data_IF_755844855833
#
_entry.id   IF_755844855833
#
_cell.length_a   1.000
_cell.length_b   1.000
_cell.length_c   1.000
_cell.angle_alpha   90.00
_cell.angle_beta   90.00
_cell.angle_gamma   90.00
#
_symmetry.space_group_name_H-M   'P 1'
#
loop_
_entity.id
_entity.type
_entity.pdbx_description
1 polymer ?
#
# COMPACT_ATOMS: atom_id res chain seq x y z
N UNK A 1 9.89 -16.19 20.87
CA UNK A 1 10.25 -17.86 21.09
C UNK A 1 11.35 -17.47 20.66
N UNK A 2 12.97 -18.38 21.06
CA UNK A 2 13.38 -18.17 20.19
C UNK A 2 13.74 -19.69 19.44
N UNK A 3 14.11 -19.27 18.10
CA UNK A 3 14.16 -20.49 17.20
C UNK A 3 15.29 -20.38 16.32
N UNK A 4 16.19 -21.64 16.02
CA UNK A 4 17.16 -21.39 15.18
C UNK A 4 16.84 -22.38 14.22
N UNK A 5 17.16 -21.43 12.45
CA UNK A 5 16.84 -21.43 11.53
C UNK A 5 18.14 -20.83 10.79
N UNK A 6 18.34 -21.60 9.39
CA UNK A 6 19.38 -21.76 8.59
C UNK A 6 18.84 -20.27 7.20
N UNK A 7 19.22 -19.44 7.30
CA UNK A 7 18.47 -18.16 6.17
C UNK A 7 19.90 -17.90 5.38
N UNK A 8 19.40 -17.87 4.16
CA UNK A 8 20.30 -17.24 3.35
C UNK A 8 21.04 -15.73 4.16
N UNK A 9 22.27 -15.87 3.62
CA UNK A 9 22.87 -14.56 4.33
C UNK A 9 22.66 -13.46 3.68
N UNK A 10 22.81 -13.79 2.13
CA UNK A 10 23.45 -12.30 1.11
C UNK A 10 21.48 -12.32 1.09
N UNK A 11 20.69 -12.54 0.69
CA UNK A 11 19.17 -12.53 1.16
C UNK A 11 19.33 -11.53 2.56
N UNK A 12 19.53 -12.04 3.88
CA UNK A 12 19.45 -11.28 4.70
C UNK A 12 20.13 -9.72 4.79
N UNK A 13 21.21 -9.76 4.16
CA UNK A 13 22.17 -8.17 4.15
C UNK A 13 21.07 -7.51 3.07
N UNK A 14 20.76 -7.93 1.59
CA UNK A 14 19.99 -7.01 0.98
C UNK A 14 18.82 -6.73 2.00
N UNK A 15 18.02 -7.73 2.71
CA UNK A 15 16.84 -7.43 3.53
C UNK A 15 17.16 -6.33 4.16
N UNK A 16 18.16 -6.39 5.10
CA UNK A 16 18.74 -5.43 6.25
C UNK A 16 19.22 -3.93 5.34
N UNK A 17 19.87 -4.03 4.23
CA UNK A 17 20.05 -2.72 3.65
C UNK A 17 18.58 -1.95 3.35
N UNK A 18 17.95 -2.51 2.17
CA UNK A 18 16.43 -1.94 2.17
C UNK A 18 15.78 -1.68 3.45
N UNK A 19 15.90 -2.37 4.52
CA UNK A 19 15.03 -1.72 5.46
C UNK A 19 15.37 -0.87 6.47
N UNK A 20 16.87 -0.72 6.24
CA UNK A 20 17.58 0.15 7.31
C UNK A 20 17.77 -0.24 8.64
N UNK A 21 17.61 -1.69 8.72
CA UNK A 21 17.30 -2.33 10.54
C UNK A 21 18.62 -3.23 10.87
N UNK A 22 19.36 -2.56 12.02
CA UNK A 22 20.34 -2.99 12.49
C UNK A 22 20.53 -4.73 13.10
N UNK A 23 19.19 -5.33 12.79
CA UNK A 23 19.52 -6.30 13.59
C UNK A 23 18.65 -7.48 12.36
N UNK A 24 19.20 -8.71 12.43
CA UNK A 24 18.71 -9.69 11.64
C UNK A 24 17.00 -10.39 12.01
N UNK A 25 16.99 -10.58 13.56
CA UNK A 25 16.03 -10.26 14.08
C UNK A 25 14.81 -9.53 13.78
N UNK A 26 15.01 -8.41 13.99
CA UNK A 26 14.11 -6.91 13.48
C UNK A 26 13.84 -7.27 12.15
N UNK A 27 14.42 -7.50 11.10
CA UNK A 27 14.57 -7.70 9.58
C UNK A 27 14.00 -9.03 9.42
N UNK A 28 14.03 -9.88 9.92
CA UNK A 28 12.79 -11.13 10.16
C UNK A 28 11.49 -11.14 10.67
N UNK A 29 11.63 -10.23 11.51
CA UNK A 29 10.14 -9.67 12.18
C UNK A 29 9.04 -8.60 11.61
N UNK A 30 9.85 -7.75 10.40
CA UNK A 30 9.01 -6.74 9.85
C UNK A 30 8.84 -7.68 8.52
N UNK A 31 9.71 -8.53 8.53
CA UNK A 31 9.29 -9.11 6.78
C UNK A 31 7.84 -10.22 6.99
N UNK A 32 8.03 -10.64 8.04
CA UNK A 32 6.78 -11.54 8.24
C UNK A 32 5.65 -10.67 8.54
N UNK A 33 5.19 -9.57 9.55
CA UNK A 33 4.47 -8.97 9.56
C UNK A 33 3.95 -8.07 8.00
N UNK A 34 5.08 -7.75 7.72
CA UNK A 34 4.55 -7.05 6.02
C UNK A 34 4.20 -8.73 4.79
N UNK A 35 4.73 -9.42 5.02
CA UNK A 35 3.69 -10.34 4.29
C UNK A 35 2.30 -10.99 5.28
N UNK A 36 2.00 -10.59 5.97
CA UNK A 36 0.92 -10.97 6.68
C UNK A 36 0.30 -9.77 5.94
N UNK A 37 0.20 -8.96 6.29
CA UNK A 37 -0.16 -7.52 5.81
C UNK A 37 -0.37 -7.82 4.45
N UNK A 38 0.10 -7.80 3.44
CA UNK A 38 0.20 -8.29 1.96
C UNK A 38 -1.15 -8.79 1.95
N UNK A 39 -0.93 -10.07 2.38
CA UNK A 39 -2.03 -11.31 2.49
C UNK A 39 -3.14 -10.91 3.00
N UNK A 40 -3.58 -10.38 3.73
CA UNK A 40 -4.97 -9.19 4.29
C UNK A 40 -5.15 -8.62 3.77
N UNK A 41 -4.21 -7.63 2.93
CA UNK A 41 -4.94 -6.62 1.62
C UNK A 41 -5.08 -7.21 0.91
N UNK A 42 -4.82 -7.95 0.16
CA UNK A 42 -5.14 -9.22 -0.86
C UNK A 42 -6.39 -10.05 -0.30
N UNK A 43 -6.98 -10.01 0.01
CA UNK A 43 -7.80 -10.99 0.93
C UNK A 43 -9.17 -9.37 0.56
N UNK A 44 -8.71 -8.45 0.83
CA UNK A 44 -9.59 -7.46 0.87
C UNK A 44 -10.21 -6.88 -0.44
N UNK A 45 -9.16 -6.95 -1.53
CA UNK A 45 -9.03 -6.48 -2.63
C UNK A 45 -10.12 -7.64 -3.91
N UNK A 46 -9.52 -9.25 -3.35
CA UNK A 46 -10.11 -10.34 -4.15
C UNK A 46 -12.15 -9.79 -3.51
N UNK A 47 -12.15 -10.27 -2.60
CA UNK A 47 -13.45 -9.22 -1.62
C UNK A 47 -14.24 -8.07 -2.33
N UNK A 48 -13.18 -7.34 -3.42
CA UNK A 48 -14.18 -6.18 -4.27
C UNK A 48 -13.95 -6.50 -5.55
N UNK A 49 -13.79 -7.50 -5.85
CA UNK A 49 -13.83 -8.13 -7.04
C UNK A 49 -15.34 -8.41 -7.58
N UNK A 50 -15.66 -8.23 -8.38
CA UNK A 50 -17.38 -8.45 -9.10
C UNK A 50 -17.95 -7.71 -7.91
N UNK A 51 -17.72 -6.62 -7.08
CA UNK A 51 -18.62 -5.91 -6.81
C UNK A 51 -19.55 -5.03 -7.11
N UNK A 52 -18.59 -4.37 -8.22
CA UNK A 52 -19.02 -3.49 -9.09
C UNK A 52 -18.97 -2.13 -8.79
N UNK A 53 -18.87 -1.07 -10.05
CA UNK A 53 -18.96 0.09 -9.23
C UNK A 53 -19.97 1.17 -10.32
N UNK A 54 -20.90 2.16 -9.33
CA UNK A 54 -21.86 2.28 -10.42
C UNK A 54 -21.68 3.84 -10.50
N UNK A 55 -21.63 4.45 -11.90
CA UNK A 55 -21.42 5.44 -12.09
C UNK A 55 -20.72 5.70 -13.28
N UNK A 56 -20.48 7.38 -14.01
CA UNK A 56 -20.06 7.18 -15.34
C UNK A 56 -18.81 7.89 -15.09
N UNK A 57 -17.72 7.50 -15.10
CA UNK A 57 -16.40 8.08 -14.99
C UNK A 57 -15.93 8.89 -16.14
N UNK A 58 -16.62 9.38 -17.39
CA UNK A 58 -16.33 10.52 -18.12
C UNK A 58 -17.22 11.78 -17.72
N UNK A 59 -18.19 11.53 -17.16
CA UNK A 59 -19.31 12.39 -16.44
C UNK A 59 -17.99 12.61 -15.09
N UNK A 60 -18.08 12.03 -14.45
CA UNK A 60 -17.26 12.57 -13.47
C UNK A 60 -15.86 13.50 -13.77
N UNK A 61 -15.24 12.71 -14.48
CA UNK A 61 -14.05 13.84 -15.06
C UNK A 61 -13.98 15.22 -15.43
N UNK A 62 -15.65 15.57 -16.21
CA UNK A 62 -15.54 16.48 -17.00
C UNK A 62 -16.80 17.83 -16.42
N UNK A 63 -17.48 17.27 -14.96
CA UNK A 63 -18.23 17.84 -14.33
C UNK A 63 -17.02 18.85 -13.35
N UNK A 64 -16.07 18.89 -13.43
CA UNK A 64 -15.19 19.99 -13.07
C UNK A 64 -15.56 21.50 -13.52
N UNK A 65 -15.99 22.17 -13.16
CA UNK A 65 -15.64 23.41 -13.68
C UNK A 65 -15.05 24.77 -12.74
N UNK A 66 -13.86 24.87 -13.17
CA UNK A 66 -13.39 26.09 -12.38
C UNK A 66 -14.38 27.64 -11.96
N UNK A 67 -15.24 27.87 -12.59
CA UNK A 67 -15.96 29.16 -12.62
C UNK A 67 -16.99 28.77 -11.43
N UNK A 68 -17.47 27.70 -11.69
CA UNK A 68 -18.82 27.39 -10.32
C UNK A 68 -18.74 26.73 -8.97
N UNK A 69 -17.09 25.43 -9.60
CA UNK A 69 -16.61 25.37 -7.96
C UNK A 69 -16.26 26.47 -6.67
N UNK A 70 -15.34 27.29 -7.66
CA UNK A 70 -14.59 28.04 -6.53
C UNK A 70 -14.89 29.52 -6.60
N UNK A 71 -16.21 29.83 -6.81
CA UNK A 71 -16.59 31.59 -6.92
C UNK A 71 -15.51 32.42 -6.90
N UNK A 72 -14.59 31.86 -7.67
CA UNK A 72 -13.52 32.73 -8.53
C UNK A 72 -14.04 33.84 -9.06
N UNK A 73 -15.49 33.84 -9.36
CA UNK A 73 -15.94 35.54 -10.28
C UNK A 73 -15.56 36.87 -9.04
N UNK A 74 -15.87 36.23 -7.87
CA UNK A 74 -16.20 37.46 -6.52
C UNK A 74 -14.75 37.87 -6.22
N UNK A 75 -13.35 37.44 -6.73
CA UNK A 75 -12.15 37.75 -6.26
C UNK A 75 -11.71 38.91 -7.70
N UNK A 76 -12.27 40.20 -6.98
CA UNK A 76 -11.65 41.80 -7.37
C UNK A 76 -11.37 42.57 -6.78
#
# INVERSE_FOLDING_TARGET
MRTNIELDDALLAEAMEITGLSTKKATVEKALRDLVRIHRQMRALDALEGMGWEGDLDEMRTDWDAETDWDVKNAK
#
